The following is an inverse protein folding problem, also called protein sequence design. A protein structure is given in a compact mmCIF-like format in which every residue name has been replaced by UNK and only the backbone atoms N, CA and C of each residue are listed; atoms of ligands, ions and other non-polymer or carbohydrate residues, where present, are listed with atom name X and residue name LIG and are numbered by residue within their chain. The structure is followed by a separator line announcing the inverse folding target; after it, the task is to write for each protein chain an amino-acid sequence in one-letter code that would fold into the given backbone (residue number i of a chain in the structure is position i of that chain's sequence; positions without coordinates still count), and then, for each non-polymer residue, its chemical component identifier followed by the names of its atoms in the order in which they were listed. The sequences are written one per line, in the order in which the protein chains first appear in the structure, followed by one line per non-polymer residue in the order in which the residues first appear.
data_IF_388948056067
#
_entry.id   IF_388948056067
#
_cell.length_a   1.000
_cell.length_b   1.000
_cell.length_c   1.000
_cell.angle_alpha   90.00
_cell.angle_beta   90.00
_cell.angle_gamma   90.00
#
_symmetry.space_group_name_H-M   'P 1'
#
loop_
_entity.id
_entity.type
_entity.pdbx_description
1 polymer ?
#
# COMPACT_ATOMS: atom_id res chain seq x y z
N UNK A 1 7.28 28.25 4.17
CA UNK A 1 5.80 27.22 4.22
C UNK A 1 5.39 27.29 5.21
N UNK A 2 4.20 28.59 5.85
CA UNK A 2 3.67 27.74 7.54
C UNK A 2 3.03 26.49 7.45
N UNK A 3 3.34 26.13 8.49
CA UNK A 3 2.41 24.72 8.98
C UNK A 3 1.23 24.75 8.73
N UNK A 4 0.14 25.63 8.50
CA UNK A 4 -0.91 26.51 8.33
C UNK A 4 -1.19 25.83 6.64
N UNK A 5 -0.22 26.47 5.53
CA UNK A 5 -0.37 25.77 4.48
C UNK A 5 -0.22 24.42 4.11
N UNK A 6 0.91 24.01 5.10
CA UNK A 6 1.27 22.55 4.81
C UNK A 6 -0.26 21.87 5.02
N UNK A 7 -0.48 21.85 6.07
CA UNK A 7 -2.16 20.92 6.68
C UNK A 7 -3.18 21.36 5.74
N UNK A 8 -3.12 22.56 4.80
CA UNK A 8 -4.46 22.98 4.04
C UNK A 8 -4.05 21.98 2.32
N UNK A 9 -2.74 21.65 2.13
CA UNK A 9 -2.49 21.10 1.00
C UNK A 9 -2.63 19.66 1.36
N UNK A 10 -2.06 19.30 2.27
CA UNK A 10 -2.50 17.88 2.64
C UNK A 10 -3.85 17.57 2.94
N UNK A 11 -4.57 18.44 3.24
CA UNK A 11 -6.38 17.88 3.17
C UNK A 11 -6.94 18.48 1.70
N UNK A 12 -6.38 18.96 1.14
CA UNK A 12 -6.77 19.06 -0.33
C UNK A 12 -6.22 18.00 -1.32
N UNK A 13 -4.97 17.37 -0.93
CA UNK A 13 -4.19 16.57 -1.82
C UNK A 13 -5.25 14.77 -1.37
N UNK A 14 -5.51 15.01 -0.08
CA UNK A 14 -6.31 14.32 0.46
C UNK A 14 -7.81 13.78 -0.31
N UNK A 15 -8.31 14.55 -0.39
CA UNK A 15 -9.93 14.85 -0.86
C UNK A 15 -9.48 14.71 -2.46
N UNK A 16 -8.85 14.89 -3.36
CA UNK A 16 -8.59 14.89 -4.23
C UNK A 16 -7.78 13.57 -4.96
N UNK A 17 -6.91 12.70 -3.68
CA UNK A 17 -6.80 11.31 -3.99
C UNK A 17 -7.82 10.63 -3.57
N UNK A 18 -9.11 10.66 -2.85
CA UNK A 18 -10.03 10.09 -2.49
C UNK A 18 -11.07 10.08 -3.68
N UNK A 19 -11.64 11.32 -4.28
CA UNK A 19 -12.17 11.27 -5.51
C UNK A 19 -11.88 10.52 -6.89
N UNK A 20 -10.41 10.86 -7.06
CA UNK A 20 -9.61 10.01 -7.96
C UNK A 20 -9.97 8.15 -7.75
N UNK A 21 -9.66 8.43 -6.53
CA UNK A 21 -10.10 6.98 -6.31
C UNK A 21 -11.61 6.25 -6.58
N UNK A 22 -12.12 6.85 -6.02
CA UNK A 22 -14.01 6.59 -6.48
C UNK A 22 -14.62 6.62 -7.76
N UNK A 23 -13.48 7.74 -8.75
CA UNK A 23 -14.00 7.60 -10.06
C UNK A 23 -13.13 6.75 -10.78
N UNK A 24 -11.36 5.94 -10.35
CA UNK A 24 -11.28 4.60 -10.70
C UNK A 24 -12.34 3.38 -10.72
N UNK A 25 -13.19 3.30 -10.01
CA UNK A 25 -13.92 2.23 -9.72
C UNK A 25 -15.52 2.69 -10.74
N UNK A 26 -15.86 3.73 -10.79
CA UNK A 26 -16.33 3.92 -11.81
C UNK A 26 -16.29 3.97 -13.15
N UNK A 27 -15.05 4.04 -13.42
CA UNK A 27 -13.98 3.87 -14.83
C UNK A 27 -14.15 2.16 -14.86
N UNK A 28 -14.23 1.44 -13.79
CA UNK A 28 -14.05 0.05 -13.95
C UNK A 28 -13.03 -1.10 -13.02
N UNK A 29 -12.61 -0.24 -12.24
CA UNK A 29 -11.86 -0.70 -10.89
C UNK A 29 -12.87 -1.57 -10.07
N UNK A 30 -12.54 -2.75 -9.25
CA UNK A 30 -13.42 -2.86 -8.06
C UNK A 30 -13.88 -2.13 -7.47
N UNK A 31 -15.13 -2.60 -6.70
CA UNK A 31 -15.33 -1.57 -5.83
C UNK A 31 -14.89 -1.42 -4.59
N UNK A 32 -14.34 -0.38 -3.78
CA UNK A 32 -13.36 -0.17 -2.39
C UNK A 32 -12.02 -0.10 -3.11
N UNK A 33 -11.83 -0.36 -4.77
CA UNK A 33 -10.42 -0.78 -4.48
C UNK A 33 -10.46 0.03 -5.71
N UNK A 34 -10.24 1.22 -5.75
CA UNK A 34 -9.98 2.45 -6.90
C UNK A 34 -8.44 2.90 -6.59
N UNK A 35 -7.85 3.09 -5.51
CA UNK A 35 -6.56 2.09 -5.03
C UNK A 35 -6.47 0.91 -4.43
N UNK A 36 -5.19 0.41 -4.31
CA UNK A 36 -4.89 -0.85 -3.09
C UNK A 36 -3.20 -1.06 -3.66
N UNK A 37 -2.20 -0.78 -3.03
CA UNK A 37 -0.77 -0.72 -3.86
C UNK A 37 -0.66 -2.08 -3.50
N UNK A 38 -0.78 -2.66 -1.99
CA UNK A 38 -0.58 -4.55 -2.48
C UNK A 38 -1.61 -5.26 -3.30
N UNK A 39 -2.55 -4.89 -3.32
CA UNK A 39 -3.64 -5.70 -4.05
C UNK A 39 -3.25 -5.26 -5.94
N UNK A 40 -2.62 -4.20 -5.85
CA UNK A 40 -2.49 -3.90 -7.46
C UNK A 40 -0.70 -4.79 -7.45
N UNK A 41 0.24 -4.58 -6.62
CA UNK A 41 1.49 -5.67 -6.79
C UNK A 41 1.14 -7.27 -6.85
N UNK A 42 -0.28 -7.57 -6.12
CA UNK A 42 -0.23 -8.96 -5.90
C UNK A 42 -0.63 -8.98 -7.62
N UNK A 43 -1.70 -8.36 -7.72
CA UNK A 43 -2.06 -8.24 -9.07
C UNK A 43 -1.12 -8.73 -10.36
N UNK A 44 0.24 -7.20 -10.12
CA UNK A 44 0.83 -7.32 -11.21
C UNK A 44 2.26 -8.55 -10.99
N UNK A 45 2.33 -9.19 -9.90
CA UNK A 45 2.81 -10.57 -9.51
C UNK A 45 2.80 -11.76 -10.27
N UNK A 46 1.02 -11.98 -10.38
CA UNK A 46 0.04 -12.93 -11.06
C UNK A 46 0.66 -12.68 -12.80
N UNK A 47 0.07 -11.37 -13.12
CA UNK A 47 0.52 -11.07 -14.34
C UNK A 47 1.80 -11.59 -15.02
N UNK A 48 2.87 -10.97 -14.19
CA UNK A 48 4.49 -11.55 -14.20
C UNK A 48 4.55 -13.08 -13.91
N UNK A 49 4.07 -13.81 -13.86
CA UNK A 49 3.89 -15.18 -13.45
C UNK A 49 4.45 -15.74 -12.32
N UNK A 50 4.70 -14.55 -11.17
CA UNK A 50 5.07 -15.39 -9.99
C UNK A 50 4.34 -15.90 -9.29
N UNK A 51 2.80 -16.19 -9.94
CA UNK A 51 1.75 -17.07 -8.84
C UNK A 51 0.95 -17.08 -9.93
N UNK A 52 0.19 -18.44 -9.44
CA UNK A 52 -0.69 -19.21 -10.65
C UNK A 52 -2.48 -18.81 -10.24
N UNK A 53 -2.65 -17.74 -9.73
CA UNK A 53 -4.24 -17.21 -8.94
C UNK A 53 -4.77 -16.24 -10.15
N UNK A 54 -5.61 -17.07 -10.93
CA UNK A 54 -6.11 -16.32 -12.53
C UNK A 54 -7.14 -15.47 -12.18
N UNK A 55 -7.67 -15.62 -11.08
CA UNK A 55 -8.67 -14.48 -10.61
C UNK A 55 -7.60 -12.83 -10.38
N UNK A 56 -6.48 -13.02 -10.31
CA UNK A 56 -5.53 -11.97 -9.99
C UNK A 56 -4.34 -11.67 -10.55
N UNK A 57 -4.84 -11.49 -11.29
CA UNK A 57 -3.87 -11.41 -13.01
C UNK A 57 -3.66 -10.15 -13.89
N UNK A 58 -3.24 -9.06 -13.46
CA UNK A 58 -3.22 -7.87 -14.43
C UNK A 58 -1.94 -6.88 -13.90
N UNK A 59 -1.49 -6.62 -14.91
CA UNK A 59 -0.34 -5.11 -14.39
C UNK A 59 -0.88 -4.12 -14.09
N UNK A 60 -1.18 -3.30 -13.21
CA UNK A 60 -2.13 -2.35 -12.87
C UNK A 60 -0.79 -0.96 -13.19
N UNK A 61 -2.00 -0.13 -14.17
CA UNK A 61 -0.90 0.79 -14.57
C UNK A 61 -0.97 2.30 -13.28
N UNK A 62 -1.64 1.72 -12.29
CA UNK A 62 -1.98 3.32 -11.44
C UNK A 62 -0.35 2.93 -10.46
N UNK A 63 -0.21 1.72 -10.24
CA UNK A 63 1.55 1.60 -9.56
C UNK A 63 2.43 2.09 -10.25
N UNK A 64 2.36 2.11 -11.65
CA UNK A 64 3.38 2.70 -12.52
C UNK A 64 3.31 4.38 -12.73
N UNK A 65 2.09 4.43 -12.44
CA UNK A 65 1.79 6.03 -12.20
C UNK A 65 1.76 6.52 -11.10
N UNK A 66 2.24 5.75 -9.99
CA UNK A 66 2.22 6.50 -8.60
C UNK A 66 3.88 6.77 -8.97
N UNK A 67 4.22 5.72 -9.43
CA UNK A 67 6.02 6.15 -9.51
C UNK A 67 6.53 6.71 -10.06
N UNK A 68 6.36 7.34 -11.09
CA UNK A 68 6.22 8.31 -11.83
C UNK A 68 6.05 9.25 -11.89
N UNK A 69 4.60 9.65 -10.88
CA UNK A 69 3.87 10.91 -10.27
C UNK A 69 5.10 11.17 -9.49
N UNK A 70 5.49 10.22 -8.16
CA UNK A 70 6.64 10.66 -7.97
C UNK A 70 8.13 10.97 -8.14
N UNK A 71 8.58 10.22 -9.11
CA UNK A 71 9.81 10.41 -9.96
C UNK A 71 9.82 12.00 -10.26
N UNK A 72 8.70 12.21 -11.50
CA UNK A 72 8.68 13.62 -12.14
C UNK A 72 8.60 14.97 -10.96
N UNK A 73 7.82 14.38 -9.60
CA UNK A 73 7.60 15.76 -8.94
C UNK A 73 9.13 15.75 -8.27
N UNK A 74 9.43 14.71 -7.96
CA UNK A 74 10.71 14.38 -7.24
C UNK A 74 11.82 15.92 -7.83
N UNK A 75 11.91 15.24 -9.28
CA UNK A 75 12.79 16.00 -9.94
C UNK A 75 12.60 17.31 -9.83
N UNK A 76 11.12 17.47 -10.52
CA UNK A 76 10.71 19.47 -10.56
C UNK A 76 10.91 19.83 -9.25
N UNK A 77 11.26 19.12 -8.24
CA UNK A 77 11.36 19.88 -7.03
C UNK A 77 12.85 20.03 -6.26
N UNK A 78 13.69 19.29 -7.49
CA UNK A 78 14.82 18.82 -6.64
C UNK A 78 14.89 17.76 -5.78
N UNK A 79 14.17 17.12 -4.96
CA UNK A 79 13.96 16.35 -4.15
C UNK A 79 14.55 15.09 -4.43
N UNK A 80 14.93 14.74 -5.61
CA UNK A 80 14.99 13.43 -6.17
C UNK A 80 17.10 12.63 -5.89
N UNK A 81 16.86 12.25 -4.47
CA UNK A 81 17.92 11.76 -3.84
C UNK A 81 18.35 9.98 -3.46
N UNK A 82 19.15 9.72 -4.61
CA UNK A 82 19.17 8.27 -4.80
C UNK A 82 20.03 7.60 -3.42
N UNK A 83 19.82 7.06 -2.42
CA UNK A 83 20.05 6.43 -1.12
C UNK A 83 19.80 4.78 -1.35
N UNK A 84 20.39 3.92 -0.34
CA UNK A 84 20.36 3.27 0.22
C UNK A 84 21.44 1.95 0.88
N UNK A 85 20.94 0.93 1.15
CA UNK A 85 22.13 0.13 1.76
C UNK A 85 21.48 -0.01 3.53
N UNK A 86 20.47 0.13 3.68
CA UNK A 86 19.84 0.10 4.83
C UNK A 86 19.22 -1.08 5.22
N UNK A 87 20.18 -1.98 5.62
CA UNK A 87 19.43 -3.34 6.09
C UNK A 87 18.35 -4.12 4.91
N UNK A 88 18.69 -4.01 3.67
CA UNK A 88 18.24 -4.77 3.10
C UNK A 88 17.19 -6.01 3.08
N UNK A 89 18.01 -7.12 3.65
CA UNK A 89 17.07 -8.43 4.18
C UNK A 89 16.13 -8.31 5.02
N UNK A 90 16.42 -7.50 6.23
CA UNK A 90 15.03 -7.49 6.95
C UNK A 90 13.71 -6.62 6.44
N UNK A 91 14.41 -5.08 5.62
CA UNK A 91 13.13 -4.81 4.33
C UNK A 91 12.46 -5.68 3.37
N UNK A 92 13.38 -6.28 2.92
CA UNK A 92 12.71 -7.75 2.27
C UNK A 92 11.76 -8.25 2.73
N UNK A 93 12.25 -9.20 4.08
CA UNK A 93 11.18 -9.86 5.10
C UNK A 93 10.16 -9.10 5.62
N UNK A 94 10.57 -7.75 6.31
CA UNK A 94 9.05 -7.00 6.46
C UNK A 94 8.33 -6.57 5.58
N UNK A 95 8.68 -6.06 3.97
CA UNK A 95 8.33 -6.01 3.21
C UNK A 95 7.38 -7.41 2.67
N UNK A 96 7.62 -8.43 2.78
CA UNK A 96 6.21 -9.78 2.91
C UNK A 96 5.60 -10.00 3.60
N UNK A 97 6.08 -9.49 5.09
CA UNK A 97 5.16 -9.52 6.13
C UNK A 97 3.62 -8.42 6.26
N UNK A 98 4.49 -7.14 5.32
CA UNK A 98 3.32 -6.04 5.14
C UNK A 98 2.44 -6.75 4.11
N UNK A 99 2.98 -7.06 3.55
CA UNK A 99 1.79 -8.29 2.12
C UNK A 99 0.79 -9.69 3.16
N UNK A 100 1.46 -10.34 3.40
CA UNK A 100 1.02 -11.07 4.16
C UNK A 100 -0.50 -10.78 4.81
N UNK A 101 -0.19 -9.65 5.53
CA UNK A 101 -1.07 -9.22 6.95
C UNK A 101 -2.02 -8.21 5.72
N UNK A 102 -1.73 -7.72 4.46
CA UNK A 102 -2.69 -7.04 3.71
C UNK A 102 -3.67 -8.00 3.11
N UNK A 103 -2.99 -8.92 2.62
CA UNK A 103 -3.50 -10.29 1.69
C UNK A 103 -4.76 -10.91 2.94
N UNK A 104 -4.20 -10.96 4.10
CA UNK A 104 -5.75 -11.52 4.96
C UNK A 104 -6.49 -10.44 5.34
N UNK A 105 -6.25 -9.09 5.26
CA UNK A 105 -7.08 -8.29 5.14
C UNK A 105 -8.57 -7.91 4.00
N UNK A 106 -7.52 -8.64 2.61
CA UNK A 106 -7.84 -8.31 1.68
C UNK A 106 -7.76 -6.52 1.19
N UNK A 107 -6.43 -5.71 1.77
CA UNK A 107 -6.23 -4.78 1.31
C UNK A 107 -4.91 -3.89 2.36
N UNK A 108 -4.16 -3.04 1.64
CA UNK A 108 -3.21 -2.65 2.21
C UNK A 108 -3.89 -0.85 3.17
N UNK A 109 -3.34 -0.29 4.60
CA UNK A 109 -3.89 0.52 4.58
C UNK A 109 -4.44 1.50 4.15
N UNK A 110 -4.32 1.84 2.12
CA UNK A 110 -4.88 2.91 1.26
C UNK A 110 -6.06 2.65 1.29
N UNK A 111 -6.45 0.90 0.80
CA UNK A 111 -7.49 0.38 0.45
C UNK A 111 -8.68 0.02 1.93
N UNK A 112 -7.89 0.22 2.79
CA UNK A 112 -8.65 0.11 4.30
C UNK A 112 -9.79 1.20 4.44
N UNK A 113 -8.80 2.74 4.51
CA UNK A 113 -9.71 4.14 4.06
C UNK A 113 -11.01 4.05 2.74
N UNK A 114 -10.09 3.90 1.89
CA UNK A 114 -11.70 3.24 0.63
C UNK A 114 -12.57 2.33 1.09
N UNK A 115 -12.41 1.59 1.91
CA UNK A 115 -13.50 0.60 2.23
C UNK A 115 -14.30 1.13 3.72
N UNK A 116 -13.83 1.84 4.44
CA UNK A 116 -14.90 2.22 5.24
C UNK A 116 -15.61 3.99 4.62
N UNK A 117 -15.05 4.25 3.15
CA UNK A 117 -15.60 5.34 2.41
C UNK A 117 -16.47 4.66 1.46
N UNK A 118 -16.44 3.34 1.41
CA UNK A 118 -17.47 2.90 0.67
C UNK A 118 -18.73 2.38 1.72
N UNK A 119 -18.47 2.01 3.28
CA UNK A 119 -19.62 1.86 4.01
C UNK A 119 -19.05 0.40 4.63
N UNK A 120 -18.09 -0.53 4.35
CA UNK A 120 -17.43 -1.57 4.86
C UNK A 120 -17.04 -1.33 6.37
N UNK A 121 -18.02 -2.15 7.50
CA UNK A 121 -17.38 -1.83 8.93
C UNK A 121 -16.65 -3.00 9.33
N UNK A 122 -15.92 -4.26 8.45
CA UNK A 122 -15.00 -4.73 8.49
C UNK A 122 -13.65 -3.76 8.87
N UNK A 123 -13.84 -2.89 7.69
CA UNK A 123 -12.40 -1.48 7.38
C UNK A 123 -12.47 -1.37 8.78
N UNK A 124 -13.56 -1.16 9.98
CA UNK A 124 -12.97 -0.31 11.13
C UNK A 124 -12.39 -1.41 11.84
N UNK A 125 -12.42 -2.51 12.24
CA UNK A 125 -11.41 -3.86 12.87
C UNK A 125 -10.05 -3.73 12.27
N UNK A 126 -9.86 -3.44 10.68
CA UNK A 126 -9.11 -3.43 10.57
C UNK A 126 -7.91 -2.34 10.50
N UNK A 127 -8.70 -1.22 11.06
CA UNK A 127 -8.32 -0.33 11.36
C UNK A 127 -7.54 0.37 12.74
N UNK A 128 -8.63 -0.37 13.67
CA UNK A 128 -8.41 -0.99 14.85
C UNK A 128 -6.82 -1.77 15.22
N UNK A 129 -7.08 -2.48 14.52
CA UNK A 129 -5.63 -4.01 14.53
C UNK A 129 -3.85 -3.07 13.78
N UNK A 130 -4.26 -1.99 12.62
CA UNK A 130 -3.62 -1.41 12.26
C UNK A 130 -3.00 -0.46 13.44
N UNK A 131 -3.98 0.10 13.87
CA UNK A 131 -3.67 1.31 15.24
C UNK A 131 -2.38 0.95 16.47
N UNK A 132 -3.59 -0.48 16.38
CA UNK A 132 -2.79 -1.25 17.45
C UNK A 132 -1.31 -2.17 17.02
N UNK A 133 -0.85 -2.68 16.18
CA UNK A 133 0.01 -2.63 15.47
C UNK A 133 1.31 -1.37 15.30
N UNK A 134 0.37 -0.28 14.82
CA UNK A 134 1.69 1.12 14.87
C UNK A 134 1.87 1.25 16.21
N UNK A 135 0.99 1.07 17.60
CA UNK A 135 1.47 1.58 18.76
C UNK A 135 2.65 0.76 19.46
N UNK A 136 2.53 -0.81 19.08
CA UNK A 136 3.29 -1.86 19.23
C UNK A 136 4.62 -0.89 18.40
N UNK A 137 4.90 -0.62 17.22
CA UNK A 137 5.96 -1.02 16.30
C UNK A 137 6.56 0.79 17.15
N UNK A 138 5.52 2.03 17.52
CA UNK A 138 6.10 3.26 18.23
C UNK A 138 7.14 2.64 19.56
N UNK A 139 6.39 1.63 20.48
CA UNK A 139 7.08 1.29 21.56
C UNK A 139 8.76 1.27 20.99
N UNK A 140 8.72 0.29 20.24
CA UNK A 140 10.15 -0.06 19.59
C UNK A 140 11.07 1.21 19.21
N UNK A 141 10.44 1.76 18.42
CA UNK A 141 11.14 3.42 18.31
C UNK A 141 11.45 4.04 19.53
N UNK A 142 10.41 4.28 20.00
CA UNK A 142 10.78 5.19 21.44
C UNK A 142 11.48 4.44 22.26
N UNK A 143 12.42 3.18 22.07
CA UNK A 143 13.46 2.49 22.62
C UNK A 143 14.74 2.31 22.00
N UNK A 144 14.87 2.67 20.59
CA UNK A 144 16.45 3.30 19.81
C UNK A 144 16.06 2.02 18.42
N UNK A 145 15.11 1.46 18.44
CA UNK A 145 14.45 0.58 17.01
C UNK A 145 15.23 1.49 15.47
N UNK A 146 16.00 1.00 15.36
CA UNK A 146 16.77 1.70 14.05
C UNK A 146 17.23 0.43 12.74
N UNK A 147 16.97 0.36 11.27
CA UNK A 147 17.16 -0.36 9.85
C UNK A 147 19.06 0.47 9.60
N UNK A 148 19.56 1.32 10.28
CA UNK A 148 20.76 1.60 9.72
C UNK A 148 20.48 2.43 9.43
N UNK A 149 21.93 3.30 8.99
CA UNK A 149 21.77 4.55 8.03
C UNK A 149 21.90 3.94 6.45
N UNK A 150 21.44 4.60 5.49
CA UNK A 150 21.31 4.46 4.54
C UNK A 150 22.42 5.75 3.70
N UNK A 151 23.04 5.05 2.72
CA UNK A 151 24.10 5.37 1.71
C UNK A 151 23.88 6.33 0.87
N UNK A 152 24.20 7.67 0.40
CA UNK A 152 23.76 8.52 -0.59
C UNK A 152 24.31 7.03 -2.01
N UNK A 153 23.98 6.99 -2.73
CA UNK A 153 24.14 6.33 -3.89
C UNK A 153 24.17 7.69 -5.37
N UNK A 154 24.77 6.75 -6.52
CA UNK A 154 24.75 7.24 -8.00
C UNK A 154 23.08 7.67 -8.60
N UNK A 155 23.22 8.66 -9.43
CA UNK A 155 21.83 8.78 -9.68
C UNK A 155 21.25 7.63 -10.80
N UNK A 156 22.33 7.04 -11.25
CA UNK A 156 21.93 5.88 -12.21
C UNK A 156 21.57 4.77 -10.89
N UNK A 157 21.59 4.49 -9.57
CA UNK A 157 21.48 3.49 -8.53
C UNK A 157 19.91 3.82 -8.91
N UNK A 158 19.62 5.29 -8.01
CA UNK A 158 18.17 5.86 -7.55
C UNK A 158 17.32 5.56 -9.04
N UNK A 159 17.91 5.80 -10.05
CA UNK A 159 16.82 5.55 -11.29
C UNK A 159 16.71 3.79 -12.06
N UNK A 160 17.13 3.42 -11.11
CA UNK A 160 16.77 1.99 -11.78
C UNK A 160 15.50 1.44 -11.36
N UNK A 161 14.74 1.57 -10.62
CA UNK A 161 13.50 1.14 -10.12
C UNK A 161 12.53 2.31 -10.93
N UNK A 162 12.57 3.38 -11.46
CA UNK A 162 11.61 3.61 -12.26
C UNK A 162 11.73 3.03 -13.81
N UNK A 163 13.36 2.57 -14.05
CA UNK A 163 13.48 2.30 -15.33
C UNK A 163 12.56 0.40 -15.52
N UNK A 164 12.69 0.24 -14.28
CA UNK A 164 12.38 -1.65 -14.05
C UNK A 164 10.66 -1.20 -14.47
N UNK A 165 10.30 -0.02 -13.67
CA UNK A 165 8.68 -0.05 -13.68
C UNK A 165 8.24 0.80 -15.35
N UNK A 166 8.92 1.09 -15.92
CA UNK A 166 8.86 1.03 -17.26
C UNK A 166 8.55 0.00 -18.53
N UNK A 167 9.52 -0.64 -17.92
CA UNK A 167 9.36 -2.13 -18.86
C UNK A 167 8.29 -2.75 -18.17
N UNK A 168 8.11 -2.80 -17.05
CA UNK A 168 6.62 -3.57 -16.69
C UNK A 168 5.68 -2.97 -17.52
N UNK A 169 5.71 -1.19 -17.95
CA UNK A 169 4.92 -0.47 -18.60
C UNK A 169 4.50 -1.26 -20.30
N UNK A 170 6.17 -1.26 -20.84
CA UNK A 170 6.56 -1.64 -21.85
C UNK A 170 5.24 -3.21 -22.22
N UNK A 171 5.63 -4.26 -21.09
CA UNK A 171 5.39 -5.34 -21.25
C UNK A 171 3.45 -5.76 -21.13
N UNK A 172 3.15 -4.64 -20.55
CA UNK A 172 1.47 -4.23 -19.95
C UNK A 172 1.06 -3.99 -21.74
N UNK A 173 1.71 -3.06 -22.82
CA UNK A 173 1.46 -2.61 -23.47
C UNK A 173 1.99 -3.81 -25.30
N UNK A 174 3.04 -4.47 -24.85
CA UNK A 174 3.26 -5.15 -26.11
C UNK A 174 2.33 -6.79 -25.10
N UNK A 175 1.72 -6.87 -24.20
CA UNK A 175 1.56 -7.90 -23.88
C UNK A 175 1.46 -9.89 -24.70
N UNK A 176 2.95 -9.45 -24.43
CA UNK A 176 3.48 -10.81 -24.77
C UNK A 176 2.66 -12.02 -24.50
N UNK A 177 3.12 -13.63 -24.80
CA UNK A 177 2.33 -14.41 -24.35
C UNK A 177 2.64 -15.07 -23.10
N UNK A 178 3.85 -14.62 -22.32
CA UNK A 178 4.00 -14.85 -21.29
C UNK A 178 3.60 -14.30 -19.78
N UNK A 179 3.11 -12.86 -20.58
CA UNK A 179 2.24 -12.18 -19.11
C UNK A 179 0.73 -12.68 -19.22
N UNK A 180 0.67 -13.08 -17.96
CA UNK A 180 -0.95 -13.57 -17.49
C UNK A 180 -2.62 -12.49 -17.47
N UNK A 181 -3.09 -12.47 -18.13
CA UNK A 181 -4.49 -11.57 -17.63
C UNK A 181 -5.28 -12.39 -17.32
N UNK A 182 -6.07 -11.75 -16.19
CA UNK A 182 -7.26 -12.62 -15.75
C UNK A 182 -8.53 -12.53 -16.78
N UNK A 183 -9.19 -13.59 -17.19
CA UNK A 183 -10.28 -13.88 -18.30
C UNK A 183 -11.35 -12.98 -17.49
N UNK A 184 -11.97 -12.43 -18.75
CA UNK A 184 -13.26 -11.30 -18.25
C UNK A 184 -14.55 -12.32 -17.59
N UNK A 185 -14.50 -11.38 -16.36
CA UNK A 185 -15.71 -12.12 -15.16
C UNK A 185 -14.74 -12.94 -14.24
N UNK A 186 -13.79 -13.45 -14.38
CA UNK A 186 -13.27 -14.41 -13.49
C UNK A 186 -12.35 -13.60 -12.03
N UNK A 187 -12.78 -12.61 -11.71
CA UNK A 187 -12.36 -11.80 -10.66
C UNK A 187 -11.90 -10.50 -10.80
N UNK A 188 -11.12 -10.34 -9.76
CA UNK A 188 -10.56 -8.69 -9.11
C UNK A 188 -9.65 -8.24 -10.51
N UNK A 189 -8.74 -8.81 -10.88
CA UNK A 189 -7.72 -8.68 -11.84
C UNK A 189 -8.27 -8.74 -13.43
N UNK A 190 -9.39 -9.06 -13.53
CA UNK A 190 -10.25 -8.94 -14.78
C UNK A 190 -10.89 -7.04 -14.67
N UNK A 191 -11.10 -6.87 -13.40
CA UNK A 191 -11.48 -5.49 -13.16
C UNK A 191 -10.70 -4.06 -13.48
N UNK A 192 -10.88 -3.94 -14.36
CA UNK A 192 -9.84 -2.03 -14.60
C UNK A 192 -10.02 -1.35 -14.98
N UNK A 193 -9.76 -0.17 -14.79
CA UNK A 193 -9.75 1.21 -15.85
C UNK A 193 -9.09 1.13 -16.94
N UNK A 194 -9.75 1.80 -17.89
CA UNK A 194 -8.67 1.82 -19.07
C UNK A 194 -7.60 2.48 -18.78
N UNK A 195 -6.09 1.72 -19.56
CA UNK A 195 -5.24 2.18 -19.04
C UNK A 195 -4.78 3.88 -18.85
N UNK A 196 -5.23 4.12 -19.76
CA UNK A 196 -4.63 5.52 -20.12
C UNK A 196 -5.23 6.63 -18.61
N UNK A 197 -6.34 5.92 -18.05
CA UNK A 197 -7.02 7.17 -17.37
C UNK A 197 -6.38 6.10 -16.02
N UNK A 198 -6.08 5.06 -15.89
CA UNK A 198 -5.10 4.33 -14.53
C UNK A 198 -4.29 5.13 -14.64
N UNK A 199 -3.07 5.13 -15.22
CA UNK A 199 -1.87 6.02 -15.59
C UNK A 199 -1.77 7.21 -14.98
N UNK A 200 -2.95 8.22 -15.86
CA UNK A 200 -3.29 9.27 -15.50
C UNK A 200 -3.67 9.16 -14.18
N UNK A 201 -3.90 8.72 -13.64
CA UNK A 201 -4.61 8.74 -12.05
C UNK A 201 -3.37 8.65 -11.10
N UNK A 202 -2.68 7.17 -11.63
CA UNK A 202 -1.31 6.91 -10.64
C UNK A 202 -0.41 7.99 -10.76
N UNK A 203 -0.25 9.30 -11.64
CA UNK A 203 0.42 10.22 -11.84
C UNK A 203 0.24 11.10 -11.28
N UNK A 204 -0.77 11.74 -10.93
CA UNK A 204 -1.56 12.31 -10.09
C UNK A 204 -1.50 12.40 -8.64
N UNK A 205 -1.84 10.99 -8.33
CA UNK A 205 -1.76 10.77 -7.00
C UNK A 205 -0.37 10.39 -6.36
N UNK A 206 0.49 9.76 -7.38
CA UNK A 206 2.00 10.05 -6.97
C UNK A 206 2.76 11.43 -7.16
N UNK A 207 2.25 12.20 -7.81
CA UNK A 207 3.01 13.68 -7.78
C UNK A 207 2.13 14.22 -6.22
N UNK A 208 0.92 14.13 -5.85
CA UNK A 208 0.38 14.60 -4.99
C UNK A 208 0.85 14.00 -3.72
N UNK A 209 1.73 12.51 -3.42
CA UNK A 209 2.15 11.93 -2.03
C UNK A 209 3.50 12.32 -1.85
N UNK A 210 4.06 12.46 -2.97
CA UNK A 210 5.35 12.94 -2.73
C UNK A 210 5.55 14.12 -2.07
N UNK A 211 4.56 15.14 -2.72
CA UNK A 211 4.49 16.69 -2.18
C UNK A 211 4.13 16.65 -0.75
N UNK A 212 2.91 15.92 -0.32
CA UNK A 212 2.66 16.07 0.69
C UNK A 212 3.38 15.10 1.81
N UNK A 213 4.17 14.22 1.10
CA UNK A 213 4.53 13.17 2.08
C UNK A 213 3.77 12.14 2.83
N UNK A 214 2.65 12.29 1.67
CA UNK A 214 1.25 11.23 2.69
C UNK A 214 1.62 9.94 2.97
N UNK A 215 1.54 9.43 4.15
CA UNK A 215 1.78 8.36 5.04
C UNK A 215 0.82 7.44 6.04
N UNK A 216 0.00 6.53 5.52
CA UNK A 216 -1.36 6.11 6.32
C UNK A 216 -0.61 6.05 7.66
N UNK A 217 0.87 5.17 7.54
CA UNK A 217 1.24 5.01 9.21
C UNK A 217 1.48 6.20 10.08
N UNK A 218 2.27 7.29 9.22
CA UNK A 218 2.67 8.41 9.34
C UNK A 218 1.54 9.39 10.02
N UNK A 219 0.26 9.09 9.50
CA UNK A 219 -0.82 9.79 10.45
C UNK A 219 -0.81 9.36 11.86
N UNK A 220 -1.05 7.93 12.36
CA UNK A 220 -1.30 7.60 13.77
C UNK A 220 -0.12 7.80 14.33
N UNK A 221 1.44 7.52 13.64
CA UNK A 221 2.41 7.29 14.27
C UNK A 221 3.05 8.86 14.88
N UNK A 222 3.00 9.46 13.90
CA UNK A 222 3.60 11.11 14.34
C UNK A 222 2.31 11.66 15.10
N UNK A 223 0.84 11.37 15.39
CA UNK A 223 0.09 12.18 16.04
C UNK A 223 0.51 11.10 17.23
N UNK A 224 0.80 9.83 17.68
CA UNK A 224 1.22 9.55 19.02
C UNK A 224 2.75 9.94 19.31
N UNK A 225 3.71 9.97 19.17
CA UNK A 225 4.95 10.36 18.99
C UNK A 225 4.88 12.00 19.43
N UNK A 226 4.75 12.58 17.72
CA UNK A 226 5.08 14.49 18.19
C UNK A 226 4.14 15.37 18.85
N UNK A 227 2.67 14.61 18.65
CA UNK A 227 1.16 15.43 18.64
C UNK A 227 0.95 15.92 17.18
N UNK A 228 1.82 15.20 15.94
CA UNK A 228 1.55 16.34 14.93
C UNK A 228 0.34 15.71 14.09
N UNK A 229 -0.35 16.48 13.66
CA UNK A 229 -1.50 16.33 13.01
C UNK A 229 -1.78 15.72 11.36
N UNK A 230 -0.82 16.70 10.88
CA UNK A 230 -0.63 17.26 9.26
C UNK A 230 -1.18 15.80 8.73
N UNK A 231 -0.39 14.17 8.93
CA UNK A 231 -0.83 13.11 8.01
C UNK A 231 -2.14 12.60 7.88
N UNK A 232 -2.53 12.83 9.34
CA UNK A 232 -3.67 12.03 10.22
C UNK A 232 -4.81 13.27 9.35
N UNK A 233 -4.65 14.29 9.26
CA UNK A 233 -5.85 15.15 8.34
C UNK A 233 -5.83 14.77 6.91
N UNK A 234 -4.60 14.44 5.89
CA UNK A 234 -4.64 13.84 4.92
C UNK A 234 -5.44 12.75 4.61
N UNK A 235 -5.17 11.40 5.93
CA UNK A 235 -5.97 10.27 5.52
C UNK A 235 -7.56 10.82 6.05
N UNK A 236 -7.84 11.35 7.10
CA UNK A 236 -9.33 11.65 6.65
C UNK A 236 -10.05 12.36 5.97
N UNK A 237 -8.95 13.07 4.95
CA UNK A 237 -9.22 14.09 3.91
C UNK A 237 -9.64 13.22 2.88
N UNK A 238 -8.79 12.05 2.48
CA UNK A 238 -9.25 10.77 1.68
C UNK A 238 -10.39 10.00 1.87
N UNK A 239 -10.93 9.98 3.12
CA UNK A 239 -12.00 9.52 3.74
C UNK A 239 -13.33 10.07 3.70
N UNK A 240 -13.19 10.84 3.05
CA UNK A 240 -14.15 12.24 2.83
C UNK A 240 -14.19 12.58 1.68
N UNK A 241 -13.46 12.31 1.36
CA UNK A 241 -13.38 12.52 -0.32
C UNK A 241 -13.95 11.72 -1.25
N UNK A 242 -13.52 10.38 -0.69
CA UNK A 242 -14.03 9.21 -1.51
C UNK A 242 -15.54 8.64 -0.82
N UNK A 243 -16.21 9.15 0.38
CA UNK A 243 -17.25 8.92 0.84
C UNK A 243 -18.01 9.90 0.03
N UNK A 244 -17.73 11.06 -0.26
CA UNK A 244 -18.50 11.63 -0.95
C UNK A 244 -18.65 11.69 -2.19
N UNK A 245 -18.15 11.16 -3.15
CA UNK A 245 -17.83 10.91 -4.04
C UNK A 245 -18.45 9.94 -4.21
N UNK A 246 -18.46 9.14 -3.63
CA UNK A 246 -19.02 7.28 -3.46
C UNK A 246 -20.85 7.75 -3.67
N UNK A 247 -20.78 8.90 -2.50
CA UNK A 247 -22.78 9.09 -2.04
C UNK A 247 -23.27 9.34 -3.43
N UNK A 248 -22.52 10.78 -4.28
CA UNK A 248 -22.78 11.01 -5.31
C UNK A 248 -22.87 10.29 -6.46
N UNK A 249 -22.31 9.32 -7.01
CA UNK A 249 -22.01 8.11 -7.88
C UNK A 249 -23.10 7.28 -7.66
N UNK A 250 -23.02 7.01 -6.24
CA UNK A 250 -24.67 5.96 -6.05
C UNK A 250 -25.68 6.44 -6.38
N UNK A 251 -25.91 8.32 -6.29
CA UNK A 251 -27.55 8.38 -6.84
C UNK A 251 -27.55 9.20 -8.51
N UNK A 252 -26.66 8.93 -8.66
CA UNK A 252 -26.28 9.60 -10.07
C UNK A 252 -26.65 8.51 -11.25
N UNK A 253 -25.54 7.17 -11.25
CA UNK A 253 -25.35 6.13 -11.56
C UNK A 253 -26.46 4.85 -11.53
N UNK A 254 -27.49 4.95 -10.73
CA UNK A 254 -28.23 3.92 -10.17
C UNK A 254 -27.64 2.64 -9.64
N UNK A 255 -25.89 2.90 -9.55
CA UNK A 255 -25.24 1.77 -9.51
C UNK A 255 -24.52 2.23 -7.58
N UNK A 256 -24.97 1.09 -6.87
CA UNK A 256 -24.68 1.33 -5.49
C UNK A 256 -23.27 1.18 -5.42
N UNK A 257 -22.37 2.54 -4.82
CA UNK A 257 -20.99 2.30 -4.67
C UNK A 257 -20.77 3.03 -3.17
N UNK A 258 -22.24 2.64 -2.21
CA UNK A 258 -21.78 2.34 -0.63
C UNK A 258 -23.29 1.54 0.00
N UNK A 259 -22.44 1.45 0.61
CA UNK A 259 -22.98 -0.10 1.41
C UNK A 259 -22.68 -0.46 2.70
N UNK A 260 -23.33 0.43 3.85
CA UNK A 260 -23.44 0.16 5.57
C UNK A 260 -23.39 -1.19 5.54
N UNK A 261 -22.42 -1.60 6.08
CA UNK A 261 -22.40 -2.72 6.77
C UNK A 261 -21.12 -3.90 6.65
N UNK A 262 -21.37 -5.19 7.71
CA UNK A 262 -20.09 -6.05 7.47
C UNK A 262 -20.44 -7.46 6.37
N UNK A 263 -21.40 -7.69 5.64
CA UNK A 263 -21.71 -8.86 5.55
C UNK A 263 -22.04 -7.89 3.63
N UNK A 264 -21.95 -8.65 3.13
CA UNK A 264 -21.58 -8.48 0.96
C UNK A 264 -20.93 -7.48 0.43
N UNK A 265 -19.57 -7.21 1.24
CA UNK A 265 -18.54 -6.12 0.93
C UNK A 265 -17.84 -6.80 0.01
N UNK A 266 -17.53 -5.70 -1.32
CA UNK A 266 -17.03 -6.26 -1.99
C UNK A 266 -14.97 -6.35 -1.96
N UNK A 267 -15.13 -7.57 -2.52
CA UNK A 267 -13.23 -8.48 -2.41
C UNK A 267 -13.27 -8.01 -0.65
N UNK A 268 -13.76 -8.45 0.34
CA UNK A 268 -13.66 -8.41 1.85
C UNK A 268 -14.16 -10.06 2.76
N UNK A 269 -13.77 -10.26 3.31
CA UNK A 269 -14.84 -11.12 4.31
C UNK A 269 -14.83 -10.66 5.47
N UNK A 270 -15.88 -10.97 6.48
CA UNK A 270 -16.79 -11.10 7.69
C UNK A 270 -15.76 -11.15 9.21
N UNK A 271 -14.66 -12.39 8.84
CA UNK A 271 -13.66 -12.60 9.89
C UNK A 271 -13.28 -11.32 10.41
N UNK A 272 -13.99 -10.87 11.66
CA UNK A 272 -13.12 -9.29 11.93
C UNK A 272 -11.80 -9.89 12.80
N UNK A 273 -11.55 -11.06 13.69
CA UNK A 273 -10.12 -11.42 14.11
C UNK A 273 -9.18 -11.21 13.37
N UNK A 274 -9.55 -11.99 12.17
CA UNK A 274 -7.74 -11.68 11.29
C UNK A 274 -8.31 -10.73 10.40
N UNK A 275 -9.13 -9.87 10.02
CA UNK A 275 -8.83 -8.52 9.90
C UNK A 275 -8.98 -7.83 10.60
N UNK A 276 -8.54 -7.85 12.04
CA UNK A 276 -7.42 -7.20 13.11
C UNK A 276 -6.26 -7.14 13.20
N UNK A 277 -5.80 -8.67 13.08
CA UNK A 277 -4.33 -9.61 12.96
C UNK A 277 -3.63 -9.13 11.97
N UNK A 278 -4.62 -9.39 11.15
CA UNK A 278 -3.92 -9.01 9.74
C UNK A 278 -2.96 -7.48 9.40
N UNK A 279 -4.14 -6.73 9.51
CA UNK A 279 -3.87 -5.08 9.92
C UNK A 279 -3.25 -4.93 10.64
N UNK A 280 -3.16 -5.35 12.27
CA UNK A 280 -2.04 -5.97 12.87
C UNK A 280 -0.39 -5.87 12.62
N UNK A 281 -0.23 -7.01 12.03
CA UNK A 281 0.71 -7.37 11.48
C UNK A 281 1.25 -6.21 10.51
N UNK A 282 0.55 -5.85 9.59
CA UNK A 282 0.87 -4.77 8.24
C UNK A 282 0.97 -3.25 9.23
N UNK A 283 0.86 -2.71 10.26
CA UNK A 283 0.75 -1.79 10.95
C UNK A 283 2.10 -1.61 11.52
N UNK A 284 2.57 -3.17 12.34
CA UNK A 284 3.48 -3.08 13.30
C UNK A 284 5.30 -3.19 12.31
N UNK A 285 4.75 -3.94 10.72
CA UNK A 285 6.19 -4.19 10.27
C UNK A 285 6.14 -2.83 9.29
N UNK A 286 5.15 -2.07 8.63
CA UNK A 286 5.24 -0.59 7.68
C UNK A 286 6.01 0.36 8.75
N UNK A 287 5.65 0.30 10.32
CA UNK A 287 7.10 1.33 11.59
C UNK A 287 7.73 1.12 11.04
N UNK A 288 7.89 -0.81 11.26
CA UNK A 288 9.42 -1.03 11.27
C UNK A 288 10.18 -0.56 9.93
N UNK A 289 9.67 -0.84 8.87
CA UNK A 289 10.15 -0.14 7.70
C UNK A 289 10.03 1.49 7.16
N UNK A 290 9.48 2.03 8.17
CA UNK A 290 9.55 3.48 8.20
C UNK A 290 8.40 4.26 7.36
N UNK A 291 7.26 3.36 6.67
CA UNK A 291 6.34 3.58 5.58
C UNK A 291 5.42 2.85 5.03
N UNK A 292 4.30 3.08 4.99
CA UNK A 292 2.78 2.04 4.38
C UNK A 292 3.76 1.43 3.05
N UNK A 293 3.34 0.69 2.43
CA UNK A 293 3.22 0.53 1.26
C UNK A 293 2.94 1.85 -0.09
N UNK A 294 2.11 2.37 0.27
CA UNK A 294 2.23 3.86 -0.55
C UNK A 294 3.50 4.77 -0.62
N UNK A 295 4.21 4.65 1.02
CA UNK A 295 5.12 5.38 1.03
C UNK A 295 5.69 4.76 0.74
N UNK A 296 6.32 3.49 0.40
CA UNK A 296 7.30 3.19 0.11
C UNK A 296 7.26 2.77 -1.77
N UNK A 297 6.69 2.65 -2.31
CA UNK A 297 6.57 2.82 -3.73
C UNK A 297 6.75 4.44 -4.15
N UNK A 298 6.56 6.06 -3.28
CA UNK A 298 6.77 6.94 -3.53
C UNK A 298 7.93 7.49 -3.19
N UNK A 299 8.78 6.60 -2.37
CA UNK A 299 9.84 6.81 -2.01
C UNK A 299 11.08 6.02 -2.64
N UNK A 300 10.20 4.81 -3.66
CA UNK A 300 11.62 4.26 -4.70
C UNK A 300 11.46 5.18 -5.85
N UNK A 301 10.21 6.19 -6.12
CA UNK A 301 10.15 7.16 -7.13
C UNK A 301 11.09 7.96 -6.88
N UNK A 302 11.44 8.90 -5.99
CA UNK A 302 12.38 9.50 -4.88
C UNK A 302 13.36 9.29 -5.27
N UNK A 303 14.12 7.97 -5.66
CA UNK A 303 15.41 7.53 -5.97
C UNK A 303 15.78 6.05 -4.55
N UNK A 304 15.02 5.67 -4.03
CA UNK A 304 15.45 5.06 -2.35
C UNK A 304 15.29 3.82 -3.22
N UNK A 305 16.67 3.31 -3.01
CA UNK A 305 16.86 1.69 -3.66
C UNK A 305 16.13 0.45 -2.24
N UNK A 306 16.54 0.95 -0.95
CA UNK A 306 15.90 0.60 -0.10
C UNK A 306 14.20 0.52 0.28
N UNK A 307 13.48 1.75 -0.52
CA UNK A 307 12.13 1.03 -0.64
C UNK A 307 11.96 0.50 -1.96
N UNK A 308 12.97 0.21 -3.04
CA UNK A 308 12.53 -0.44 -4.33
C UNK A 308 12.70 -1.86 -3.51
N UNK A 309 13.51 -2.27 -2.59
CA UNK A 309 13.71 -3.84 -1.40
C UNK A 309 12.70 -4.31 -1.19
N UNK A 310 12.18 -2.87 -0.62
CA UNK A 310 10.80 -3.65 0.18
C UNK A 310 9.58 -3.66 -0.77
N UNK A 311 9.62 -3.23 -1.48
CA UNK A 311 8.48 -3.29 -2.68
C UNK A 311 8.64 -4.76 -3.03
N UNK A 312 10.08 -4.93 -3.37
CA UNK A 312 10.38 -6.74 -3.91
C UNK A 312 9.61 -7.48 -3.06
N UNK A 313 10.26 -7.11 -1.71
CA UNK A 313 9.38 -7.79 -0.21
C UNK A 313 8.16 -8.32 -1.14
N UNK A 314 7.34 -7.00 -0.87
CA UNK A 314 5.89 -6.83 -1.14
C UNK A 314 5.58 -7.83 -2.64
N UNK A 315 6.16 -7.96 -3.39
CA UNK A 315 5.77 -8.67 -4.55
C UNK A 315 6.40 -10.06 -4.48
N UNK A 316 7.20 -10.67 -3.81
CA UNK A 316 7.89 -11.88 -3.21
C UNK A 316 6.64 -12.44 -2.19
N UNK A 317 6.13 -11.77 -1.11
CA UNK A 317 5.11 -12.10 -0.04
C UNK A 317 4.01 -12.20 -1.00
N UNK A 318 3.11 -11.56 -1.81
CA UNK A 318 2.36 -11.67 -2.65
C UNK A 318 2.41 -13.17 -3.48
N UNK A 319 3.36 -13.56 -4.39
CA UNK A 319 3.58 -14.66 -4.95
C UNK A 319 3.40 -15.83 -3.72
N UNK A 320 4.17 -15.73 -3.02
CA UNK A 320 4.29 -16.59 -1.74
C UNK A 320 2.46 -17.18 -0.87
N UNK A 321 2.14 -15.91 -0.93
CA UNK A 321 0.68 -15.71 -0.46
C UNK A 321 -0.17 -16.72 -1.45
N UNK A 322 -0.23 -16.73 -2.78
CA UNK A 322 -0.86 -17.07 -3.60
C UNK A 322 -0.31 -18.56 -3.76
N UNK A 323 0.61 -18.51 -3.79
CA UNK A 323 1.21 -20.03 -4.22
C UNK A 323 1.61 -21.16 -3.32
N UNK A 324 1.05 -20.66 -1.70
CA UNK A 324 1.24 -21.49 -0.30
C UNK A 324 -0.28 -21.05 0.24
N UNK A 325 -1.87 -20.95 -0.88
CA UNK A 325 -2.82 -20.58 0.04
C UNK A 325 -2.68 -19.94 1.48
N UNK A 326 -2.12 -18.55 1.68
CA UNK A 326 -2.39 -17.71 2.86
C UNK A 326 -3.37 -17.08 2.13
N UNK A 327 -3.38 -16.33 1.16
CA UNK A 327 -4.36 -15.17 0.99
C UNK A 327 -5.82 -15.60 1.35
N UNK A 328 -6.50 -14.65 2.03
CA UNK A 328 -7.18 -14.79 2.28
C UNK A 328 -8.63 -14.48 0.70
N UNK A 329 -9.97 -14.67 0.65
CA UNK A 329 -11.28 -14.53 -0.36
C UNK A 329 -12.33 -14.00 0.67
N UNK A 330 -13.03 -13.87 -0.39
CA UNK A 330 -14.39 -13.26 -0.04
C UNK A 330 -15.26 -14.29 1.27
N UNK A 331 -14.50 -16.12 0.95
CA UNK A 331 -15.33 -17.00 2.27
C UNK A 331 -14.06 -16.96 3.28
N UNK A 332 -13.37 -16.15 3.40
CA UNK A 332 -12.66 -15.86 4.68
C UNK A 332 -11.13 -16.81 4.57
N UNK A 333 -10.68 -16.27 5.48
CA UNK A 333 -8.95 -16.79 5.59
C UNK A 333 -8.89 -18.05 5.68
N UNK A 334 -8.08 -18.54 4.81
CA UNK A 334 -6.97 -19.93 5.11
C UNK A 334 -6.68 -20.18 6.50
N UNK A 335 -5.98 -21.57 6.64
CA UNK A 335 -5.79 -22.06 7.93
C UNK A 335 -4.26 -21.57 7.84
N UNK A 336 -3.48 -21.49 6.39
CA UNK A 336 -1.85 -21.38 6.22
C UNK A 336 -2.17 -19.72 6.61
N UNK A 337 -2.82 -18.90 6.25
CA UNK A 337 -3.41 -17.91 6.16
C UNK A 337 -2.86 -17.28 7.52
N UNK A 338 -3.75 -17.93 8.54
CA UNK A 338 -4.11 -17.60 10.18
C UNK A 338 -2.33 -17.85 11.09
N UNK A 339 -2.06 -18.90 10.43
CA UNK A 339 -0.42 -19.34 10.89
C UNK A 339 0.47 -17.86 10.42
N UNK A 340 0.37 -18.13 8.89
CA UNK A 340 1.57 -17.13 8.64
C UNK A 340 1.57 -15.26 9.31
N UNK A 341 0.03 -15.24 9.55
CA UNK A 341 -0.17 -13.74 10.51
C UNK A 341 0.36 -13.93 11.95
N UNK A 342 0.70 -15.00 12.03
CA UNK A 342 1.16 -15.20 13.90
C UNK A 342 2.15 -15.46 13.56
N UNK A 343 2.74 -16.13 12.52
CA UNK A 343 4.63 -16.40 12.71
C UNK A 343 5.06 -14.80 12.26
N UNK A 344 4.25 -14.25 11.53
CA UNK A 344 5.07 -12.85 11.18
C UNK A 344 5.38 -12.49 12.18
N UNK A 345 3.97 -11.80 12.79
CA UNK A 345 4.04 -11.47 14.37
C UNK A 345 4.85 -11.89 15.44
N UNK A 346 5.21 -12.52 15.28
CA UNK A 346 6.16 -13.30 16.16
C UNK A 346 7.68 -12.72 15.50
N UNK A 347 8.01 -13.26 14.43
CA UNK A 347 9.01 -13.11 13.74
C UNK A 347 9.28 -11.31 13.70
N UNK A 348 8.25 -10.51 13.44
CA UNK A 348 8.22 -9.04 13.40
C UNK A 348 9.00 -8.56 14.61
N UNK A 349 8.19 -9.20 15.76
CA UNK A 349 8.92 -8.60 17.31
C UNK A 349 10.14 -9.11 17.54
N UNK A 350 10.56 -9.97 16.89
CA UNK A 350 12.07 -10.90 17.20
C UNK A 350 12.96 -9.52 16.28
N UNK A 351 12.55 -9.43 14.71
CA UNK A 351 13.49 -8.28 14.23
C UNK A 351 13.20 -7.25 14.97
N UNK A 352 12.26 -6.80 15.18
CA UNK A 352 12.07 -5.31 16.76
C UNK A 352 13.14 -5.55 17.46
N UNK A 353 13.30 -6.42 18.22
CA UNK A 353 14.04 -6.63 19.46
C UNK A 353 15.51 -6.89 19.27
N UNK A 354 15.80 -7.32 18.33
CA UNK A 354 17.38 -7.27 17.73
C UNK A 354 18.06 -6.06 17.23
N UNK A 355 16.95 -5.53 16.38
CA UNK A 355 17.41 -4.13 16.01
C UNK A 355 17.62 -2.92 16.84
N UNK A 356 16.90 -3.08 18.51
CA UNK A 356 16.74 -2.24 19.60
C UNK A 356 17.62 -2.86 20.52
N UNK A 357 17.62 -3.84 20.87
CA UNK A 357 18.40 -4.45 21.72
C UNK A 357 19.57 -4.44 22.21
N UNK A 358 20.29 -4.66 20.78
CA UNK A 358 21.83 -5.87 20.64
C UNK A 358 22.65 -4.26 20.14
N UNK A 359 23.29 -4.04 21.26
CA UNK A 359 23.94 -2.88 21.64
C UNK A 359 25.49 -3.18 20.31
N UNK A 360 25.51 -2.13 19.84
CA UNK A 360 26.35 -2.42 18.88
C UNK A 360 28.03 -2.60 19.45
N UNK A 361 28.82 -3.34 19.77
CA UNK A 361 29.66 -3.39 20.03
C UNK A 361 30.69 -2.50 19.10
N UNK A 362 31.24 -1.66 19.60
CA UNK A 362 31.71 -0.34 18.90
C UNK A 362 32.99 -1.50 18.74
N UNK A 363 33.48 -1.28 17.42
CA UNK A 363 34.95 -1.82 17.04
C UNK A 363 35.21 0.00 16.11
#
# INVERSE_FOLDING_TARGET
MTLKNEKRNMIFAGLVIGVIASLLVLFGNPKNMGFCVACFLRDTAGALGLHSAEAVQYIRPEIIGLVFGSFFMALAKKEFSPRGGSAPVTRFVLGMFVMIGSLMFLGCPFRMILRLAGGDLNALLGLAGFACGILVGVFFLNKGYSLKRSYALTKAEGGVFPVLTLAVLALLLAAPAFIHFTEAGNGPGAMHAPILISLAAGLIVGALAQRTRLCMVGGIRDLVLFKETKLILGFAAILVGALVCNLILSGTTGTSYFHLGFADQPVAHTDGLWNFLGMMLTGFACVLLGGCPLRQLILSGEGSSDSAVTIFGLLAGAAFCHNFGLASSGKGPTANGKAAVIIGLVAALVIAGVNTFKKENAK
#
